data_IF_907480508121
#
_entry.id   IF_907480508121
#
_cell.length_a   1.000
_cell.length_b   1.000
_cell.length_c   1.000
_cell.angle_alpha   90.00
_cell.angle_beta   90.00
_cell.angle_gamma   90.00
#
_symmetry.space_group_name_H-M   'P 1'
#
loop_
_entity.id
_entity.type
_entity.pdbx_description
1 polymer ?
#
# COMPACT_ATOMS: atom_id res chain seq x y z
N UNK A 1 -12.97 0.29 42.72
CA UNK A 1 -13.74 1.83 42.36
C UNK A 1 -14.13 1.15 41.09
N UNK A 2 -15.33 1.28 40.46
CA UNK A 2 -15.42 1.33 38.94
C UNK A 2 -15.20 1.95 38.07
N UNK A 3 -13.94 1.54 37.16
CA UNK A 3 -13.28 2.99 35.84
C UNK A 3 -14.29 2.95 34.76
N UNK A 4 -15.49 3.51 35.17
CA UNK A 4 -16.36 3.88 34.12
C UNK A 4 -15.63 4.73 33.17
N UNK A 5 -14.73 4.34 32.24
CA UNK A 5 -14.42 5.33 30.94
C UNK A 5 -15.66 6.34 30.52
N UNK A 6 -15.42 7.07 29.51
CA UNK A 6 -15.99 8.01 29.34
C UNK A 6 -17.36 7.37 28.35
N UNK A 7 -18.11 7.34 28.33
CA UNK A 7 -19.22 6.78 27.68
C UNK A 7 -19.08 6.65 26.12
N UNK A 8 -19.66 5.79 25.36
CA UNK A 8 -19.67 6.03 24.06
C UNK A 8 -20.26 7.08 23.27
N UNK A 9 -19.57 7.54 22.56
CA UNK A 9 -19.56 8.77 21.37
C UNK A 9 -21.14 8.56 20.79
N UNK A 10 -21.51 7.43 19.97
CA UNK A 10 -22.96 7.11 19.75
C UNK A 10 -23.39 5.78 20.45
N UNK A 11 -24.74 6.44 20.42
CA UNK A 11 -25.40 5.00 20.63
C UNK A 11 -26.65 3.81 19.58
N UNK A 12 -26.22 4.62 19.13
CA UNK A 12 -26.98 3.65 17.97
C UNK A 12 -25.94 4.13 16.73
N UNK A 13 -26.46 2.62 15.63
CA UNK A 13 -25.65 2.23 14.37
C UNK A 13 -26.01 3.66 13.46
N UNK A 14 -27.64 3.87 13.58
CA UNK A 14 -28.30 5.12 12.41
C UNK A 14 -27.70 6.37 12.97
N UNK A 15 -27.43 6.97 13.97
CA UNK A 15 -26.42 7.78 14.32
C UNK A 15 -25.11 8.32 14.01
N UNK A 16 -24.50 7.37 13.74
CA UNK A 16 -23.24 7.14 13.03
C UNK A 16 -23.43 7.66 11.42
N UNK A 17 -24.40 6.27 10.88
CA UNK A 17 -24.38 6.36 9.66
C UNK A 17 -25.05 8.02 9.03
N UNK A 18 -26.11 8.51 9.62
CA UNK A 18 -26.69 9.61 9.10
C UNK A 18 -25.59 10.79 9.14
N UNK A 19 -24.81 10.76 9.95
CA UNK A 19 -23.26 12.08 10.20
C UNK A 19 -22.22 11.39 9.35
N UNK A 20 -22.50 9.92 8.97
CA UNK A 20 -20.74 9.23 7.85
C UNK A 20 -21.83 10.15 6.92
N UNK A 21 -23.04 9.73 6.43
CA UNK A 21 -23.67 10.46 4.59
C UNK A 21 -23.91 12.22 5.02
N UNK A 22 -23.64 12.54 5.85
CA UNK A 22 -23.97 13.95 6.44
C UNK A 22 -22.19 14.55 5.60
N UNK A 23 -21.38 13.54 6.32
CA UNK A 23 -19.89 14.04 6.06
C UNK A 23 -19.60 13.85 3.85
N UNK A 24 -20.12 12.38 3.55
CA UNK A 24 -19.94 12.50 2.16
C UNK A 24 -20.58 13.60 1.73
N UNK A 25 -21.85 13.59 1.63
CA UNK A 25 -22.47 15.03 1.10
C UNK A 25 -21.59 16.32 1.16
N UNK A 26 -21.47 16.27 1.83
CA UNK A 26 -20.43 17.68 2.23
C UNK A 26 -19.25 17.72 1.63
N UNK A 27 -18.63 16.32 1.12
CA UNK A 27 -17.16 16.56 0.12
C UNK A 27 -18.04 16.67 -0.95
N UNK A 28 -19.18 16.75 -1.52
CA UNK A 28 -19.46 16.60 -3.06
C UNK A 28 -19.57 18.15 -3.48
N UNK A 29 -19.88 18.51 -2.38
CA UNK A 29 -19.92 20.36 -2.48
C UNK A 29 -21.17 21.01 -2.85
N UNK A 30 -21.62 21.82 -3.10
CA UNK A 30 -22.66 23.02 -3.34
C UNK A 30 -22.78 23.48 -4.79
N UNK A 31 -23.19 23.28 -5.65
CA UNK A 31 -23.03 24.49 -6.51
C UNK A 31 -24.00 25.70 -6.63
N UNK A 32 -23.20 27.02 -6.92
CA UNK A 32 -24.05 28.22 -7.12
C UNK A 32 -25.19 28.47 -8.00
N UNK A 33 -26.30 28.41 -7.09
CA UNK A 33 -27.68 28.58 -8.13
C UNK A 33 -28.06 29.92 -8.49
N UNK A 34 -28.03 29.75 -9.43
CA UNK A 34 -29.06 31.42 -9.82
C UNK A 34 -30.70 31.26 -9.39
N UNK A 35 -31.05 32.73 -9.38
CA UNK A 35 -32.97 32.73 -8.86
C UNK A 35 -34.04 31.96 -9.47
N UNK A 36 -33.62 31.04 -10.82
CA UNK A 36 -34.01 30.30 -11.45
C UNK A 36 -33.78 28.86 -11.04
N UNK A 37 -32.94 28.72 -10.11
CA UNK A 37 -32.05 27.71 -9.50
C UNK A 37 -31.66 26.43 -10.80
N UNK A 38 -31.19 27.15 -11.55
CA UNK A 38 -30.09 26.57 -12.61
C UNK A 38 -28.64 27.25 -11.74
N UNK A 39 -27.24 26.06 -11.96
CA UNK A 39 -26.28 26.24 -11.88
C UNK A 39 -25.54 27.46 -12.62
N UNK A 40 -25.11 28.25 -11.99
CA UNK A 40 -24.44 29.54 -12.34
C UNK A 40 -23.52 28.56 -12.67
N UNK A 41 -22.52 29.36 -14.15
CA UNK A 41 -21.23 29.08 -14.84
C UNK A 41 -20.02 30.29 -15.21
N UNK A 42 -18.66 29.94 -14.86
CA UNK A 42 -18.35 31.14 -15.05
C UNK A 42 -17.81 31.09 -16.49
N UNK A 43 -16.85 32.24 -16.92
CA UNK A 43 -16.50 32.71 -18.22
C UNK A 43 -16.19 31.53 -19.22
N UNK A 44 -15.73 30.41 -18.20
CA UNK A 44 -14.82 29.06 -18.94
C UNK A 44 -16.24 28.07 -19.37
N UNK A 45 -17.45 28.34 -19.13
CA UNK A 45 -18.12 26.90 -19.07
C UNK A 45 -18.06 26.06 -17.61
N UNK A 46 -17.14 26.31 -16.33
CA UNK A 46 -17.59 25.42 -15.38
C UNK A 46 -18.30 25.61 -14.06
N UNK A 47 -18.84 25.08 -13.44
CA UNK A 47 -19.41 25.47 -12.16
C UNK A 47 -18.83 26.72 -11.28
N UNK A 48 -19.75 27.54 -10.96
CA UNK A 48 -19.54 28.29 -9.84
C UNK A 48 -19.86 27.08 -8.71
N UNK A 49 -19.19 27.59 -7.78
CA UNK A 49 -19.81 26.63 -6.16
C UNK A 49 -20.18 27.79 -5.06
N UNK A 50 -20.48 27.46 -4.31
CA UNK A 50 -20.77 28.14 -2.77
C UNK A 50 -20.18 26.93 -2.13
N UNK A 51 -19.94 26.21 -1.89
CA UNK A 51 -19.12 25.25 -1.74
C UNK A 51 -18.16 24.56 -2.19
N UNK A 52 -17.14 24.31 -2.32
CA UNK A 52 -16.09 23.51 -3.68
C UNK A 52 -16.01 22.16 -2.69
N UNK A 53 -16.00 20.98 -3.83
CA UNK A 53 -16.05 19.74 -4.06
C UNK A 53 -14.51 19.15 -2.73
N UNK A 54 -14.63 18.36 -2.05
CA UNK A 54 -13.21 18.50 -1.61
C UNK A 54 -13.13 16.97 -1.15
N UNK A 55 -11.63 16.15 -1.62
CA UNK A 55 -11.82 14.55 -1.46
C UNK A 55 -11.90 14.55 0.12
N UNK A 56 -12.83 13.63 0.08
CA UNK A 56 -13.03 12.58 1.43
C UNK A 56 -11.87 11.90 1.83
N UNK A 57 -11.48 11.85 3.00
CA UNK A 57 -10.42 11.39 4.10
C UNK A 57 -10.34 10.69 5.19
N UNK A 58 -9.68 10.21 5.59
CA UNK A 58 -10.07 9.52 6.88
C UNK A 58 -10.28 10.22 8.14
N UNK A 59 -9.04 11.67 7.86
CA UNK A 59 -9.31 12.42 9.00
C UNK A 59 -10.14 13.21 8.88
N UNK A 60 -10.49 13.68 8.11
CA UNK A 60 -11.71 14.54 7.72
C UNK A 60 -13.07 13.75 8.09
N UNK A 61 -13.33 12.60 8.05
CA UNK A 61 -14.47 11.41 8.24
C UNK A 61 -14.19 11.73 9.90
N UNK A 62 -13.07 11.39 10.67
CA UNK A 62 -13.10 11.28 12.14
C UNK A 62 -13.72 12.77 12.67
N UNK A 63 -13.21 14.08 11.89
CA UNK A 63 -13.22 15.17 12.65
C UNK A 63 -14.84 15.41 12.65
N UNK A 64 -15.22 15.20 11.32
CA UNK A 64 -17.02 15.18 10.95
C UNK A 64 -17.94 14.25 12.04
N UNK A 65 -17.32 13.10 12.14
CA UNK A 65 -17.87 12.80 13.33
C UNK A 65 -17.43 12.95 14.95
N UNK A 66 -16.64 14.01 14.33
CA UNK A 66 -16.31 14.88 15.82
C UNK A 66 -15.31 14.03 17.38
N UNK A 67 -14.69 12.82 16.19
CA UNK A 67 -13.06 12.33 17.31
C UNK A 67 -12.56 13.76 17.33
N UNK A 68 -11.32 13.58 18.39
CA UNK A 68 -10.19 14.42 18.11
C UNK A 68 -8.89 13.75 17.07
N UNK A 69 -9.57 12.53 16.59
CA UNK A 69 -8.17 12.08 15.90
C UNK A 69 -8.31 10.90 14.78
N UNK A 70 -7.59 10.46 13.58
CA UNK A 70 -7.59 9.16 12.71
C UNK A 70 -7.63 7.84 14.20
N UNK A 71 -7.13 8.08 15.22
CA UNK A 71 -6.85 7.17 16.05
C UNK A 71 -8.04 6.86 16.76
N UNK A 72 -8.82 8.27 17.14
CA UNK A 72 -9.19 8.06 17.94
C UNK A 72 -11.10 6.89 17.23
N UNK A 73 -11.22 7.61 15.99
CA UNK A 73 -12.07 6.81 15.15
C UNK A 73 -11.80 5.03 14.73
N UNK A 74 -10.10 5.02 14.90
CA UNK A 74 -9.78 3.44 14.49
C UNK A 74 -10.06 2.22 15.33
N UNK A 75 -9.97 3.37 17.21
CA UNK A 75 -10.46 2.51 17.97
C UNK A 75 -11.53 2.29 18.51
N UNK A 76 -12.72 3.51 17.59
CA UNK A 76 -14.37 3.58 18.07
C UNK A 76 -14.79 2.32 17.07
N UNK A 77 -14.13 2.10 15.75
CA UNK A 77 -14.28 0.84 15.18
C UNK A 77 -13.68 -0.44 15.33
N UNK A 78 -13.14 -0.49 16.94
CA UNK A 78 -13.01 -1.89 17.13
C UNK A 78 -14.16 -2.54 18.26
N UNK A 79 -15.03 -1.44 18.36
CA UNK A 79 -16.76 -1.57 18.79
C UNK A 79 -16.97 -2.67 18.12
N UNK A 80 -17.84 -3.59 18.07
CA UNK A 80 -17.96 -4.65 16.95
C UNK A 80 -19.99 -4.03 16.20
N UNK A 81 -20.76 -3.62 17.56
CA UNK A 81 -21.72 -2.67 16.83
C UNK A 81 -21.46 -1.81 15.69
N UNK A 82 -20.19 -0.82 15.94
CA UNK A 82 -19.81 0.05 14.97
C UNK A 82 -18.78 -0.38 13.85
N UNK A 83 -18.40 -1.73 13.72
CA UNK A 83 -17.25 -2.22 13.15
C UNK A 83 -17.44 -2.17 11.45
N UNK A 84 -18.81 -2.47 11.07
CA UNK A 84 -18.92 -2.84 9.66
C UNK A 84 -19.20 -1.22 9.31
N UNK A 85 -20.01 -0.60 9.92
CA UNK A 85 -20.51 0.64 9.71
C UNK A 85 -19.08 1.50 9.22
N UNK A 86 -17.87 1.82 10.04
CA UNK A 86 -16.85 2.23 10.18
C UNK A 86 -16.38 1.79 9.23
N UNK A 87 -15.97 0.51 9.02
CA UNK A 87 -15.40 -0.75 8.14
C UNK A 87 -15.77 -0.05 6.50
N UNK A 88 -17.06 0.24 6.32
CA UNK A 88 -17.64 0.72 4.99
C UNK A 88 -17.56 2.12 4.91
N UNK A 89 -17.32 2.89 5.41
CA UNK A 89 -17.53 4.60 5.43
C UNK A 89 -15.43 4.51 4.75
N UNK A 90 -14.92 3.37 5.65
CA UNK A 90 -13.38 4.39 5.24
C UNK A 90 -13.43 3.54 4.17
N UNK A 91 -14.00 2.32 3.61
CA UNK A 91 -13.86 2.19 1.88
C UNK A 91 -14.31 2.33 1.08
N UNK A 92 -15.03 3.68 1.52
CA UNK A 92 -15.86 4.46 0.37
C UNK A 92 -14.30 5.93 0.14
N UNK A 93 -13.88 5.95 1.60
CA UNK A 93 -12.28 7.01 1.43
C UNK A 93 -11.33 5.77 0.63
N UNK A 94 -11.17 4.90 0.83
CA UNK A 94 -10.70 3.95 0.04
C UNK A 94 -10.58 3.92 -1.23
N UNK A 95 -11.44 3.94 -1.69
CA UNK A 95 -12.20 3.84 -3.67
C UNK A 95 -11.82 4.99 -4.04
N UNK A 96 -12.38 6.44 -3.89
CA UNK A 96 -12.15 7.26 -4.06
C UNK A 96 -10.53 7.90 -3.85
N UNK A 97 -9.52 7.32 -2.98
CA UNK A 97 -7.77 7.33 -3.53
C UNK A 97 -7.09 6.65 -4.41
N UNK A 98 -8.14 5.22 -4.32
CA UNK A 98 -7.96 4.35 -5.34
C UNK A 98 -8.11 5.11 -6.99
N UNK A 99 -9.49 5.58 -7.36
CA UNK A 99 -9.71 6.02 -8.42
C UNK A 99 -8.60 7.36 -9.07
N UNK A 100 -8.39 7.87 -7.62
CA UNK A 100 -7.38 9.16 -7.69
C UNK A 100 -5.89 8.62 -8.51
N UNK A 101 -5.63 7.05 -8.24
CA UNK A 101 -4.84 6.26 -8.93
C UNK A 101 -4.23 6.68 -10.35
N UNK A 102 -5.06 6.79 -11.55
CA UNK A 102 -5.40 7.08 -12.73
C UNK A 102 -5.55 8.90 -12.88
N UNK A 103 -5.45 9.34 -11.75
CA UNK A 103 -5.22 10.88 -12.45
C UNK A 103 -3.93 10.96 -12.30
N UNK A 104 -3.58 11.89 -14.08
CA UNK A 104 -1.83 12.55 -14.05
C UNK A 104 -1.78 13.37 -12.76
N UNK A 105 -1.98 13.93 -12.48
CA UNK A 105 -1.84 15.04 -11.16
C UNK A 105 -1.96 14.48 -9.42
N UNK A 106 -2.97 13.42 -9.59
CA UNK A 106 -3.21 12.83 -8.00
C UNK A 106 -3.06 11.96 -7.66
N UNK A 107 -1.68 11.24 -8.48
CA UNK A 107 -1.74 9.84 -8.02
C UNK A 107 -0.68 9.45 -7.05
N UNK A 108 0.40 10.57 -6.80
CA UNK A 108 1.24 10.62 -5.50
C UNK A 108 0.36 10.84 -4.16
N UNK A 109 -0.46 11.50 -4.44
CA UNK A 109 -1.11 11.78 -3.01
C UNK A 109 -2.15 10.55 -2.16
N UNK A 110 -2.87 10.27 -3.69
CA UNK A 110 -3.37 8.63 -3.45
C UNK A 110 -2.97 7.66 -3.01
N UNK A 111 -1.60 7.33 -3.26
CA UNK A 111 -0.64 6.15 -3.07
C UNK A 111 -0.54 6.68 -1.71
N UNK A 112 -0.03 8.06 -0.97
CA UNK A 112 0.50 8.12 0.27
C UNK A 112 -0.67 7.97 1.27
N UNK A 113 -2.20 8.48 0.78
CA UNK A 113 -3.06 8.06 1.77
C UNK A 113 -3.80 6.47 2.01
N UNK A 114 -3.19 6.16 0.41
CA UNK A 114 -3.23 4.30 0.40
C UNK A 114 -2.47 3.36 1.38
N UNK A 115 -1.56 4.03 1.60
CA UNK A 115 -0.22 3.03 2.20
C UNK A 115 -0.22 3.80 3.67
N UNK A 116 -0.84 5.10 3.77
CA UNK A 116 -0.80 5.34 5.19
C UNK A 116 -1.79 4.51 5.96
N UNK A 117 -3.11 4.97 5.48
CA UNK A 117 -4.43 4.55 5.93
C UNK A 117 -4.70 2.73 6.12
N UNK A 118 -4.58 2.40 4.55
CA UNK A 118 -5.47 1.19 4.59
C UNK A 118 -4.33 -0.20 4.40
N UNK A 119 -4.85 -1.48 5.09
CA UNK A 119 -4.24 -2.76 5.48
C UNK A 119 -3.73 -3.16 3.77
N UNK A 120 -2.61 -3.61 3.51
CA UNK A 120 -2.11 -4.38 2.00
C UNK A 120 -1.65 -3.20 1.25
N UNK A 121 -1.45 -2.01 1.30
CA UNK A 121 -1.03 -1.14 0.05
C UNK A 121 0.17 -0.83 0.66
N UNK A 122 0.78 -1.00 1.98
CA UNK A 122 2.39 -0.57 1.81
C UNK A 122 2.77 -1.75 2.09
N UNK A 123 4.66 -1.74 1.42
CA UNK A 123 4.78 -3.47 1.12
C UNK A 123 5.86 -2.81 2.99
N UNK A 124 5.89 -3.91 3.87
CA UNK A 124 6.75 -3.83 5.07
C UNK A 124 8.13 -3.68 4.97
N UNK A 125 8.21 -3.59 5.86
CA UNK A 125 9.76 -3.67 6.22
C UNK A 125 10.97 -5.05 5.82
N UNK A 126 10.35 -6.47 6.15
CA UNK A 126 10.31 -7.66 6.22
C UNK A 126 10.34 -7.79 4.36
N UNK A 127 9.17 -7.69 3.59
CA UNK A 127 8.91 -7.60 2.61
C UNK A 127 9.86 -6.80 1.72
N UNK A 128 10.23 -5.75 2.05
CA UNK A 128 10.94 -4.99 1.61
C UNK A 128 12.84 -5.58 1.60
N UNK A 129 12.72 -6.13 2.64
CA UNK A 129 14.24 -6.93 2.65
C UNK A 129 14.50 -8.17 1.57
N UNK A 130 13.50 -8.87 1.57
CA UNK A 130 13.18 -9.83 0.87
C UNK A 130 13.03 -9.58 -0.58
N UNK A 131 12.57 -8.39 -0.99
CA UNK A 131 12.86 -8.00 -2.84
C UNK A 131 13.97 -7.62 -2.70
N UNK A 132 14.50 -6.87 -1.51
CA UNK A 132 15.75 -6.35 -1.68
C UNK A 132 17.14 -7.32 -1.81
N UNK A 133 16.99 -8.95 -1.07
CA UNK A 133 17.79 -9.98 -0.84
C UNK A 133 17.34 -10.66 -2.25
N UNK A 134 16.17 -10.58 -2.79
CA UNK A 134 16.28 -11.24 -4.27
C UNK A 134 16.73 -10.65 -5.63
N UNK A 135 16.84 -9.43 -5.43
CA UNK A 135 17.34 -8.71 -6.10
C UNK A 135 18.87 -8.96 -6.03
N UNK A 136 19.64 -8.96 -4.82
CA UNK A 136 21.03 -8.86 -4.86
C UNK A 136 21.50 -10.36 -5.34
N UNK A 137 20.75 -11.26 -5.06
CA UNK A 137 20.62 -13.01 -5.66
C UNK A 137 20.66 -13.10 -7.14
N UNK A 138 19.74 -12.43 -7.68
CA UNK A 138 19.95 -12.05 -9.21
C UNK A 138 21.36 -11.59 -10.00
N UNK A 139 21.63 -10.54 -9.48
CA UNK A 139 22.68 -9.81 -9.49
C UNK A 139 24.06 -10.89 -9.85
N UNK A 140 24.00 -11.17 -8.27
CA UNK A 140 25.63 -12.37 -8.34
C UNK A 140 25.39 -13.37 -8.86
N UNK A 141 24.12 -14.14 -9.91
CA UNK A 141 24.12 -15.49 -10.61
C UNK A 141 24.45 -14.81 -11.78
N UNK A 142 24.14 -13.39 -12.09
CA UNK A 142 24.90 -13.13 -13.51
C UNK A 142 25.97 -12.79 -13.63
N UNK A 143 26.77 -12.29 -12.07
CA UNK A 143 28.10 -12.33 -12.24
C UNK A 143 28.95 -13.06 -11.39
N UNK A 144 28.95 -14.45 -11.50
CA UNK A 144 29.49 -15.46 -11.51
C UNK A 144 30.27 -15.65 -12.93
N UNK A 145 31.39 -15.75 -12.73
CA UNK A 145 32.00 -16.60 -13.75
C UNK A 145 31.12 -17.66 -14.14
N UNK A 146 30.74 -17.79 -15.91
CA UNK A 146 30.21 -19.05 -15.83
C UNK A 146 31.55 -20.31 -15.81
N UNK A 147 31.78 -20.97 -14.68
CA UNK A 147 32.76 -22.59 -14.11
C UNK A 147 32.83 -22.89 -15.48
N UNK A 148 34.41 -22.29 -15.84
CA UNK A 148 35.12 -22.98 -16.89
C UNK A 148 35.41 -24.48 -16.28
N UNK A 149 34.98 -25.35 -16.80
CA UNK A 149 35.29 -26.65 -16.28
C UNK A 149 36.60 -27.23 -15.37
N UNK A 150 36.83 -27.16 -14.67
CA UNK A 150 38.07 -27.24 -13.63
C UNK A 150 37.93 -29.10 -13.73
N UNK A 151 37.34 -29.90 -14.60
CA UNK A 151 37.16 -31.04 -14.90
C UNK A 151 37.94 -31.77 -15.52
N UNK A 152 38.54 -31.01 -16.55
CA UNK A 152 39.71 -31.41 -17.44
C UNK A 152 41.28 -31.52 -16.70
N UNK A 153 41.31 -30.25 -16.39
CA UNK A 153 42.67 -30.05 -15.88
C UNK A 153 43.49 -31.07 -14.74
N UNK A 154 42.69 -31.76 -13.69
CA UNK A 154 43.17 -32.56 -13.08
C UNK A 154 42.97 -34.06 -13.43
N UNK A 155 42.42 -34.07 -14.25
CA UNK A 155 42.33 -35.30 -15.03
C UNK A 155 43.33 -35.65 -15.64
N UNK A 156 44.08 -34.45 -16.52
CA UNK A 156 44.73 -34.30 -17.67
C UNK A 156 46.35 -34.67 -17.12
N UNK A 157 46.31 -34.40 -15.50
CA UNK A 157 46.98 -34.06 -14.57
C UNK A 157 47.85 -35.44 -14.77
N UNK A 158 46.72 -36.29 -13.85
CA UNK A 158 46.70 -37.52 -13.23
C UNK A 158 47.09 -38.32 -14.27
N UNK A 159 46.53 -38.67 -15.71
CA UNK A 159 46.84 -38.88 -17.04
C UNK A 159 48.39 -39.05 -16.96
N UNK A 160 48.99 -37.61 -17.43
CA UNK A 160 50.56 -37.40 -17.39
C UNK A 160 51.21 -38.44 -16.69
N UNK A 161 50.85 -37.99 -14.51
CA UNK A 161 51.14 -38.54 -13.99
C UNK A 161 51.07 -40.27 -14.16
N UNK A 162 49.99 -40.88 -14.51
CA UNK A 162 50.06 -42.44 -14.65
C UNK A 162 50.99 -42.90 -15.74
N UNK A 163 50.99 -42.46 -17.39
CA UNK A 163 52.22 -42.54 -18.07
C UNK A 163 53.73 -42.29 -17.59
N UNK A 164 54.04 -41.77 -16.95
CA UNK A 164 55.36 -41.60 -16.12
C UNK A 164 56.01 -42.74 -15.35
N UNK A 165 54.76 -42.82 -14.84
CA UNK A 165 54.89 -44.45 -13.85
C UNK A 165 54.45 -45.44 -14.48
N UNK A 166 53.82 -45.69 -15.61
CA UNK A 166 54.39 -47.44 -16.43
C UNK A 166 55.82 -47.31 -17.32
N UNK A 167 56.00 -46.27 -17.76
CA UNK A 167 57.12 -46.43 -18.84
C UNK A 167 58.48 -46.37 -17.60
N UNK A 168 58.70 -46.74 -16.38
CA UNK A 168 59.16 -46.66 -15.28
C UNK A 168 59.73 -48.36 -14.74
N UNK A 169 58.66 -48.51 -14.67
CA UNK A 169 58.28 -50.65 -14.39
C UNK A 169 58.58 -51.47 -15.62
N UNK A 170 58.78 -51.12 -16.87
CA UNK A 170 58.82 -51.81 -17.53
C UNK A 170 60.09 -52.29 -18.41
N UNK A 171 61.43 -52.07 -17.60
CA UNK A 171 62.64 -52.52 -18.11
C UNK A 171 63.07 -53.07 -17.39
N UNK A 172 62.99 -53.80 -16.15
CA UNK A 172 63.06 -54.99 -14.99
C UNK A 172 62.61 -55.92 -15.19
N UNK A 173 62.44 -56.78 -16.25
CA UNK A 173 63.08 -58.72 -16.12
C UNK A 173 62.98 -58.57 -17.74
N UNK A 174 64.45 -59.18 -17.87
CA UNK A 174 64.89 -59.92 -19.30
C UNK A 174 66.41 -60.20 -19.39
#
# INVERSE_FOLDING_TARGET
MSNVGRPPKYTSVEEIEDKIEQYFSSCEGEPLLDDKGKRVVNKFGYPCWEEAPKPPTITGLALALGFASRQALLNYQGKKEFNDTITRAKSRVEEYAESRLFDRDGSNGAQFSLRNNFKGWNVDNEQKLEIELLKLESQVKDSQPAEETEDNFMDALNAQAAEVWEESNGEEEG
#
